data_IF_905911735600
#
_entry.id   IF_905911735600
#
_cell.length_a   1.000
_cell.length_b   1.000
_cell.length_c   1.000
_cell.angle_alpha   90.00
_cell.angle_beta   90.00
_cell.angle_gamma   90.00
#
_symmetry.space_group_name_H-M   'P 1'
#
loop_
_entity.id
_entity.type
_entity.pdbx_description
1 polymer ?
#
# COMPACT_ATOMS: atom_id res chain seq x y z
N UNK A 1 -8.14 25.13 2.26
CA UNK A 1 -8.55 23.80 2.76
C UNK A 1 -8.58 22.77 1.73
N UNK A 2 -7.89 21.29 1.50
CA UNK A 2 -8.51 20.21 0.96
C UNK A 2 -9.12 19.57 1.94
N UNK A 3 -10.59 19.24 1.07
CA UNK A 3 -11.88 18.97 1.19
C UNK A 3 -11.66 17.31 1.88
N UNK A 4 -11.58 17.04 3.24
CA UNK A 4 -11.74 15.94 3.28
C UNK A 4 -11.42 14.55 2.96
N UNK A 5 -10.03 14.12 3.36
CA UNK A 5 -9.43 12.93 3.41
C UNK A 5 -9.61 12.75 4.77
N UNK A 6 -10.29 11.29 4.86
CA UNK A 6 -10.81 10.95 6.14
C UNK A 6 -9.29 10.47 7.13
N UNK A 7 -9.27 9.82 8.03
CA UNK A 7 -7.97 9.81 8.29
C UNK A 7 -7.57 8.34 8.98
N UNK A 8 -8.23 7.54 8.09
CA UNK A 8 -8.15 6.04 7.86
C UNK A 8 -7.62 6.24 6.44
N UNK A 9 -8.12 7.02 5.68
CA UNK A 9 -7.25 6.84 3.99
C UNK A 9 -5.86 7.67 4.18
N UNK A 10 -6.13 8.79 4.89
CA UNK A 10 -4.64 8.85 5.40
C UNK A 10 -3.67 8.22 5.93
N UNK A 11 -3.61 7.92 6.99
CA UNK A 11 -2.97 6.57 7.48
C UNK A 11 -2.85 5.35 6.20
N UNK A 12 -3.71 5.05 5.71
CA UNK A 12 -3.16 3.91 4.30
C UNK A 12 -1.99 5.05 3.23
N UNK A 13 -2.01 6.24 3.11
CA UNK A 13 -1.40 7.27 2.39
C UNK A 13 0.15 7.05 3.14
N UNK A 14 0.07 7.62 4.00
CA UNK A 14 1.23 7.27 4.87
C UNK A 14 1.98 6.33 5.43
N UNK A 15 1.45 5.31 5.43
CA UNK A 15 1.80 3.83 5.34
C UNK A 15 2.60 3.28 3.86
N UNK A 16 2.17 3.68 3.15
CA UNK A 16 2.83 3.54 1.91
C UNK A 16 3.82 4.80 1.34
N UNK A 17 3.81 5.54 1.69
CA UNK A 17 5.12 6.65 1.76
C UNK A 17 6.01 6.08 2.34
N UNK A 18 5.86 5.41 3.45
CA UNK A 18 6.75 4.56 4.46
C UNK A 18 7.45 3.55 3.96
N UNK A 19 6.51 2.70 3.50
CA UNK A 19 7.09 1.22 2.88
C UNK A 19 8.02 1.65 1.25
N UNK A 20 7.47 3.02 0.74
CA UNK A 20 8.36 3.08 -0.38
C UNK A 20 9.98 3.55 -0.07
N UNK A 21 10.38 4.07 0.96
CA UNK A 21 11.55 4.51 1.32
C UNK A 21 11.89 3.65 2.36
N UNK A 22 11.45 2.40 2.77
CA UNK A 22 12.09 1.07 3.66
C UNK A 22 11.08 0.16 3.29
N UNK A 23 11.12 -0.80 2.54
CA UNK A 23 9.99 -2.18 2.38
C UNK A 23 10.05 -2.92 3.47
N UNK A 24 11.27 -3.07 4.06
CA UNK A 24 11.59 -4.16 5.53
C UNK A 24 10.33 -3.17 6.43
N UNK A 25 9.71 -1.86 6.84
CA UNK A 25 9.17 -1.14 7.83
C UNK A 25 7.36 -2.46 7.98
N UNK A 26 7.45 -2.95 9.16
CA UNK A 26 6.04 -3.61 9.98
C UNK A 26 5.32 -2.35 10.18
N UNK A 27 4.46 -2.13 9.23
CA UNK A 27 3.70 -1.08 9.66
C UNK A 27 2.03 -1.36 10.12
N UNK A 28 1.33 -1.45 11.50
CA UNK A 28 0.61 -1.96 11.35
C UNK A 28 -1.01 -1.19 10.96
N UNK A 29 -1.92 -2.67 10.48
CA UNK A 29 -3.04 -2.10 9.96
C UNK A 29 -3.57 -0.74 10.00
N UNK A 30 -4.14 0.32 9.36
CA UNK A 30 -4.92 1.31 9.92
C UNK A 30 -6.19 1.24 10.32
N UNK A 31 -7.15 -0.15 9.80
CA UNK A 31 -8.42 -0.37 10.00
C UNK A 31 -8.44 -1.45 11.36
N UNK A 32 -8.04 -2.16 11.40
CA UNK A 32 -8.24 -3.02 12.57
C UNK A 32 -7.26 -2.56 13.66
N UNK A 33 -6.10 -2.13 13.61
CA UNK A 33 -4.72 -2.12 14.31
C UNK A 33 -4.22 -3.11 15.08
N UNK A 34 -4.64 -4.53 14.21
CA UNK A 34 -3.98 -5.55 14.89
C UNK A 34 -3.13 -6.68 14.31
N UNK A 35 -3.44 -6.29 13.01
CA UNK A 35 -2.46 -7.11 12.07
C UNK A 35 -1.02 -5.59 11.27
N UNK A 36 -0.55 -6.75 10.39
CA UNK A 36 0.85 -5.84 10.02
C UNK A 36 0.28 -5.90 7.97
N UNK A 37 0.70 -4.52 7.63
CA UNK A 37 0.79 -4.93 6.23
C UNK A 37 2.06 -5.34 5.97
N UNK A 38 1.82 -6.23 4.46
CA UNK A 38 2.28 -6.96 3.59
C UNK A 38 2.27 -6.31 2.68
N UNK A 39 3.46 -6.06 1.68
CA UNK A 39 3.41 -5.67 0.21
C UNK A 39 3.17 -6.91 -0.94
N UNK A 40 2.67 -6.84 -1.68
CA UNK A 40 2.68 -7.89 -2.84
C UNK A 40 2.90 -7.36 -4.24
N UNK A 41 3.85 -7.36 -5.45
CA UNK A 41 3.41 -6.96 -6.31
C UNK A 41 3.41 -7.97 -7.09
N UNK A 42 2.10 -7.84 -7.97
CA UNK A 42 1.34 -8.22 -8.92
C UNK A 42 1.74 -8.22 -10.57
N UNK A 43 2.00 -8.68 -11.58
CA UNK A 43 2.11 -7.73 -13.29
C UNK A 43 0.72 -7.55 -13.54
N UNK A 44 0.64 -6.53 -14.37
CA UNK A 44 -0.60 -6.28 -14.74
C UNK A 44 -0.88 -6.46 -16.45
N UNK A 45 -1.29 -7.14 -16.91
CA UNK A 45 -2.05 -7.32 -18.27
C UNK A 45 -0.75 -6.16 -19.61
N UNK A 46 0.07 -5.27 -18.56
CA UNK A 46 0.90 -4.56 -19.97
C UNK A 46 1.96 -5.11 -18.78
N UNK A 47 3.00 -5.33 -19.84
CA UNK A 47 4.64 -5.59 -19.18
C UNK A 47 5.63 -4.40 -18.52
N UNK A 48 5.09 -3.27 -18.82
CA UNK A 48 5.67 -1.74 -18.48
C UNK A 48 5.13 -1.74 -17.05
N UNK A 49 3.99 -2.57 -16.73
CA UNK A 49 3.17 -2.09 -15.20
C UNK A 49 2.84 -3.42 -14.11
N UNK A 50 3.21 -2.71 -12.87
CA UNK A 50 2.36 -3.76 -12.49
C UNK A 50 1.97 -3.07 -10.71
N UNK A 51 1.33 -4.31 -10.58
CA UNK A 51 0.34 -3.85 -9.30
C UNK A 51 1.07 -3.83 -7.47
N UNK A 52 1.11 -2.95 -7.13
CA UNK A 52 1.77 -3.37 -5.50
C UNK A 52 0.26 -3.47 -4.51
N UNK A 53 0.15 -3.77 -4.31
CA UNK A 53 -0.79 -4.31 -3.16
C UNK A 53 -0.07 -4.52 -1.56
N UNK A 54 -1.04 -3.38 -0.99
CA UNK A 54 -0.37 -3.44 0.78
C UNK A 54 -1.37 -4.16 1.33
N UNK A 55 -1.87 -5.32 2.08
CA UNK A 55 -2.72 -5.94 2.40
C UNK A 55 -2.85 -6.22 3.60
N UNK A 56 -3.40 -6.07 4.57
CA UNK A 56 -3.36 -6.28 6.08
C UNK A 56 -3.39 -8.65 6.48
N UNK A 57 -2.38 -8.81 6.94
CA UNK A 57 -2.01 -10.44 7.46
C UNK A 57 -3.13 -10.88 8.27
N UNK A 58 -4.09 -9.47 9.14
CA UNK A 58 -5.38 -10.06 10.36
C UNK A 58 -6.55 -9.52 9.23
N UNK A 59 -7.27 -8.46 9.11
CA UNK A 59 -8.11 -8.09 8.83
C UNK A 59 -8.62 -8.35 7.01
N UNK A 60 -7.79 -8.86 6.20
CA UNK A 60 -7.32 -8.62 4.87
C UNK A 60 -7.95 -7.48 4.50
N UNK A 61 -8.14 -6.42 4.76
CA UNK A 61 -8.50 -5.16 4.27
C UNK A 61 -7.26 -4.82 3.21
N UNK A 62 -7.50 -3.90 2.58
CA UNK A 62 -6.05 -3.79 1.40
C UNK A 62 -6.38 -2.63 0.44
N UNK A 63 -4.90 -1.66 0.34
CA UNK A 63 -5.07 -1.01 -1.19
C UNK A 63 -4.03 -1.81 -2.49
N UNK A 64 -3.96 -0.62 -3.31
CA UNK A 64 -3.01 -1.08 -4.32
C UNK A 64 -2.88 0.14 -4.70
N UNK A 65 -1.36 -0.25 -5.42
CA UNK A 65 -1.00 1.34 -6.52
C UNK A 65 -0.54 0.47 -7.80
N UNK A 66 -0.87 0.98 -8.71
CA UNK A 66 -0.40 0.98 -10.22
C UNK A 66 1.02 1.20 -10.15
N UNK A 67 2.02 0.70 -10.34
CA UNK A 67 3.22 1.17 -10.76
C UNK A 67 3.90 1.21 -11.83
N UNK A 68 4.35 2.41 -12.97
CA UNK A 68 4.92 2.11 -14.41
C UNK A 68 6.40 1.57 -13.57
N UNK A 69 6.86 -0.30 -14.17
CA UNK A 69 8.02 -0.23 -14.23
C UNK A 69 9.10 0.12 -15.54
N UNK A 70 9.86 0.89 -15.24
CA UNK A 70 10.68 1.67 -16.66
C UNK A 70 11.31 0.13 -16.52
N UNK A 71 11.28 -0.20 -18.26
CA UNK A 71 11.78 -1.61 -18.96
C UNK A 71 13.32 -0.51 -18.84
N UNK A 72 14.66 -1.32 -18.01
CA UNK A 72 15.72 -1.66 -18.08
C UNK A 72 16.28 -1.67 -19.72
#
# INVERSE_FOLDING_TARGET
MREGMDAITQAWVDAGLQLSKDPTLKITCPECGKGTLVCLDEPTGDPKQSDRYMICSDCRKWNKVTIDNPVN
#
